data_IF_833769291307
#
_entry.id   IF_833769291307
#
_cell.length_a   1.000
_cell.length_b   1.000
_cell.length_c   1.000
_cell.angle_alpha   90.00
_cell.angle_beta   90.00
_cell.angle_gamma   90.00
#
_symmetry.space_group_name_H-M   'P 1'
#
loop_
_entity.id
_entity.type
_entity.pdbx_description
1 polymer ?
#
# COMPACT_ATOMS: atom_id res chain seq x y z
N UNK A 1 2.06 16.81 -14.50
CA UNK A 1 3.69 15.31 -14.63
C UNK A 1 2.95 14.64 -15.12
N UNK A 2 2.91 13.84 -16.13
CA UNK A 2 2.90 12.37 -16.71
C UNK A 2 3.66 12.02 -16.52
N UNK A 3 3.82 10.78 -15.06
CA UNK A 3 5.29 10.13 -15.00
C UNK A 3 5.13 8.91 -15.74
N UNK A 4 4.37 8.54 -17.17
CA UNK A 4 4.16 7.57 -17.71
C UNK A 4 3.92 7.11 -19.18
N UNK A 5 4.29 8.46 -19.40
CA UNK A 5 4.88 8.65 -21.66
C UNK A 5 6.17 8.29 -21.63
N UNK A 6 6.48 7.21 -21.64
CA UNK A 6 7.41 6.88 -22.41
C UNK A 6 7.08 5.59 -23.23
N UNK A 7 7.01 5.09 -24.82
CA UNK A 7 6.82 4.14 -25.33
C UNK A 7 7.62 3.29 -25.22
N UNK A 8 8.23 2.52 -24.15
CA UNK A 8 9.12 0.95 -24.49
C UNK A 8 9.06 0.62 -23.49
N UNK A 9 8.67 0.71 -21.93
CA UNK A 9 9.28 -0.23 -21.14
C UNK A 9 8.40 -1.02 -21.12
N UNK A 10 8.78 -2.45 -21.51
CA UNK A 10 8.46 -3.73 -21.66
C UNK A 10 7.97 -4.45 -20.26
N UNK A 11 9.19 -4.24 -19.02
CA UNK A 11 8.63 -4.10 -18.04
C UNK A 11 7.63 -3.41 -16.96
N UNK A 12 7.25 -2.18 -17.64
CA UNK A 12 5.87 -1.52 -16.75
C UNK A 12 4.46 -2.42 -17.83
N UNK A 13 4.55 -2.73 -18.90
CA UNK A 13 4.09 -3.40 -19.48
C UNK A 13 3.20 -5.32 -19.02
N UNK A 14 4.53 -5.71 -18.49
CA UNK A 14 4.61 -7.09 -17.78
C UNK A 14 3.79 -6.37 -16.59
N UNK A 15 4.19 -5.40 -15.70
CA UNK A 15 3.93 -5.17 -14.58
C UNK A 15 2.48 -4.49 -14.19
N UNK A 16 1.25 -4.09 -15.30
CA UNK A 16 0.13 -3.83 -15.60
C UNK A 16 -0.34 -5.27 -16.27
N UNK A 17 0.08 -6.21 -17.25
CA UNK A 17 -0.42 -7.44 -17.26
C UNK A 17 -0.60 -8.32 -15.93
N UNK A 18 0.53 -8.48 -15.16
CA UNK A 18 0.51 -9.01 -13.52
C UNK A 18 -0.56 -8.26 -12.85
N UNK A 19 -0.63 -7.47 -12.51
CA UNK A 19 -1.23 -6.67 -11.84
C UNK A 19 -2.85 -6.45 -12.79
N UNK A 20 -3.61 -6.77 -13.44
CA UNK A 20 -4.55 -7.39 -14.73
C UNK A 20 -4.74 -8.39 -13.65
N UNK A 21 -4.02 -9.76 -14.11
CA UNK A 21 -4.72 -10.87 -13.91
C UNK A 21 -4.48 -11.35 -12.36
N UNK A 22 -3.93 -10.29 -11.42
CA UNK A 22 -4.05 -10.49 -9.74
C UNK A 22 -5.41 -9.63 -9.64
N UNK A 23 -6.10 -8.79 -10.34
CA UNK A 23 -7.68 -8.12 -10.47
C UNK A 23 -8.33 -8.69 -10.74
N UNK A 24 -7.91 -10.02 -11.85
CA UNK A 24 -9.14 -10.71 -12.04
C UNK A 24 -9.42 -11.51 -11.23
N UNK A 25 -8.16 -12.38 -10.72
CA UNK A 25 -8.86 -13.11 -9.89
C UNK A 25 -9.58 -12.98 -8.38
N UNK A 26 -9.52 -11.45 -8.27
CA UNK A 26 -10.31 -10.93 -6.79
C UNK A 26 -11.65 -10.98 -7.29
N UNK A 27 -11.55 -9.97 -8.58
CA UNK A 27 -12.71 -10.04 -9.29
C UNK A 27 -13.69 -11.25 -9.75
N UNK A 28 -13.13 -12.44 -9.63
CA UNK A 28 -13.57 -13.79 -10.02
C UNK A 28 -14.85 -14.18 -8.95
N UNK A 29 -16.36 -14.52 -9.90
CA UNK A 29 -17.26 -15.16 -8.49
C UNK A 29 -16.56 -16.57 -8.29
N UNK A 30 -15.88 -16.72 -8.63
CA UNK A 30 -15.34 -18.43 -8.25
C UNK A 30 -14.16 -17.90 -6.69
N UNK A 31 -13.61 -19.11 -6.53
CA UNK A 31 -12.80 -18.89 -5.29
C UNK A 31 -11.23 -19.01 -5.58
N UNK A 32 -10.17 -18.69 -5.60
CA UNK A 32 -8.98 -18.58 -5.92
C UNK A 32 -8.36 -19.69 -5.84
N UNK A 33 -7.94 -20.41 -7.49
CA UNK A 33 -7.17 -21.68 -7.77
C UNK A 33 -5.17 -21.74 -7.53
N UNK A 34 -5.02 -22.72 -7.17
CA UNK A 34 -3.63 -22.39 -7.31
C UNK A 34 -2.59 -21.49 -8.33
N UNK A 35 -3.29 -21.79 -9.92
CA UNK A 35 -2.79 -20.33 -10.58
C UNK A 35 -3.24 -18.85 -10.00
N UNK A 36 -4.60 -18.98 -9.62
CA UNK A 36 -4.95 -17.65 -9.14
C UNK A 36 -3.71 -17.04 -7.83
N UNK A 37 -3.60 -17.44 -7.08
CA UNK A 37 -2.84 -17.52 -6.13
C UNK A 37 -1.25 -17.01 -6.58
N UNK A 38 -1.04 -17.84 -7.56
CA UNK A 38 0.32 -17.67 -8.25
C UNK A 38 0.32 -16.07 -8.91
N UNK A 39 -0.59 -15.81 -9.60
CA UNK A 39 -0.86 -14.40 -10.37
C UNK A 39 -1.21 -13.39 -9.73
N UNK A 40 -1.70 -13.56 -8.11
CA UNK A 40 -1.59 -12.86 -6.80
C UNK A 40 -0.02 -12.44 -6.58
N UNK A 41 0.37 -13.69 -5.99
CA UNK A 41 1.61 -13.60 -5.60
C UNK A 41 2.41 -12.68 -6.90
N UNK A 42 2.95 -12.86 -7.87
CA UNK A 42 3.74 -12.11 -8.74
C UNK A 42 3.26 -11.10 -8.81
N UNK A 43 2.18 -10.13 -9.28
CA UNK A 43 2.01 -9.16 -8.92
C UNK A 43 2.38 -8.50 -7.15
N UNK A 44 2.14 -9.42 -6.00
CA UNK A 44 2.75 -8.63 -5.02
C UNK A 44 4.70 -8.86 -4.97
N UNK A 45 4.66 -9.63 -5.69
CA UNK A 45 6.70 -9.43 -5.98
C UNK A 45 6.82 -8.23 -6.78
N UNK A 46 6.06 -7.55 -7.64
CA UNK A 46 6.03 -6.41 -8.48
C UNK A 46 6.51 -5.42 -8.08
N UNK A 47 4.90 -5.75 -7.21
CA UNK A 47 5.28 -4.67 -5.83
C UNK A 47 6.07 -4.22 -4.70
N UNK A 48 6.98 -5.45 -4.69
CA UNK A 48 8.13 -5.35 -3.31
C UNK A 48 9.63 -5.11 -4.10
N UNK A 49 9.55 -5.11 -5.64
CA UNK A 49 10.47 -4.44 -6.65
C UNK A 49 10.55 -3.07 -6.76
N UNK A 50 9.25 -2.77 -6.70
CA UNK A 50 8.90 -0.96 -7.10
C UNK A 50 7.71 -1.08 -5.83
N UNK A 51 7.18 -0.75 -4.88
CA UNK A 51 5.71 -0.34 -4.35
C UNK A 51 5.19 0.88 -4.95
N UNK A 52 5.67 1.89 -4.99
CA UNK A 52 5.14 3.05 -5.93
C UNK A 52 4.48 2.91 -7.16
N UNK A 53 5.25 1.96 -7.89
CA UNK A 53 4.93 1.93 -9.47
C UNK A 53 3.52 0.49 -9.26
N UNK A 54 4.35 0.03 -8.36
CA UNK A 54 3.17 -1.63 -8.53
C UNK A 54 1.71 -1.03 -7.95
N UNK A 55 1.24 -0.40 -6.71
CA UNK A 55 0.55 0.21 -6.10
C UNK A 55 -0.17 1.63 -7.07
N UNK A 56 0.28 2.37 -7.95
CA UNK A 56 -0.07 3.08 -9.07
C UNK A 56 -1.02 2.07 -10.09
N UNK A 57 0.27 1.11 -10.68
CA UNK A 57 -0.78 0.31 -11.45
C UNK A 57 -1.89 -0.10 -11.35
N UNK A 58 -2.35 -1.26 -9.32
CA UNK A 58 -3.35 -1.26 -9.53
C UNK A 58 -4.16 -0.46 -9.52
N UNK A 59 -3.84 0.91 -8.75
CA UNK A 59 -5.38 1.60 -8.31
C UNK A 59 -5.60 2.08 -10.01
N UNK A 60 -4.51 2.24 -11.01
CA UNK A 60 -5.02 2.47 -12.06
C UNK A 60 -6.26 1.78 -13.06
N UNK A 61 -5.77 0.52 -12.83
CA UNK A 61 -6.40 -1.43 -13.32
C UNK A 61 -7.87 -1.02 -12.25
N UNK A 62 -7.76 -0.44 -11.13
CA UNK A 62 -9.46 -0.67 -11.07
C UNK A 62 -10.41 0.70 -11.04
N UNK A 63 -9.24 1.72 -11.49
CA UNK A 63 -10.28 2.80 -11.87
C UNK A 63 -10.79 2.69 -13.56
N UNK A 64 -10.14 2.26 -14.51
CA UNK A 64 -9.37 2.15 -15.88
C UNK A 64 -10.80 0.95 -16.27
N UNK A 65 -10.90 -0.21 -15.64
CA UNK A 65 -11.26 -1.64 -16.16
C UNK A 65 -12.87 -1.39 -15.70
N UNK A 66 -13.36 -0.75 -14.98
CA UNK A 66 -14.75 -0.90 -14.23
C UNK A 66 -15.80 -1.98 -13.74
N UNK A 67 -14.17 -2.88 -13.41
CA UNK A 67 -13.91 -4.24 -12.88
C UNK A 67 -14.41 -3.85 -11.48
N UNK A 68 -15.85 -3.71 -11.03
CA UNK A 68 -16.21 -3.13 -9.61
C UNK A 68 -16.86 -4.52 -9.13
N UNK A 69 -16.58 -5.67 -8.58
CA UNK A 69 -17.62 -6.15 -7.77
C UNK A 69 -17.31 -6.27 -6.73
N UNK A 70 -17.74 -5.70 -5.63
CA UNK A 70 -17.00 -5.11 -4.40
C UNK A 70 -17.05 -6.71 -3.31
N UNK A 71 -18.00 -7.03 -3.56
CA UNK A 71 -18.26 -8.57 -3.23
C UNK A 71 -17.85 -9.71 -2.94
N UNK A 72 -17.22 -10.04 -4.70
CA UNK A 72 -16.23 -11.15 -4.49
C UNK A 72 -15.22 -10.52 -4.23
N UNK A 73 -14.73 -9.54 -4.91
CA UNK A 73 -12.63 -8.56 -4.70
C UNK A 73 -12.64 -8.74 -2.80
N UNK A 74 -13.54 -8.36 -2.22
CA UNK A 74 -13.62 -8.78 -0.38
C UNK A 74 -13.03 -9.59 -0.37
N UNK A 75 -14.03 -11.02 -1.11
CA UNK A 75 -14.38 -12.24 -0.29
C UNK A 75 -12.45 -13.13 -0.69
N UNK A 76 -12.20 -12.93 -2.16
CA UNK A 76 -11.35 -13.64 -2.37
C UNK A 76 -9.76 -12.96 -2.58
N UNK A 77 -9.96 -11.70 -1.62
CA UNK A 77 -8.55 -11.31 -1.16
C UNK A 77 -8.83 -11.35 0.22
N UNK A 78 -9.74 -12.01 0.63
CA UNK A 78 -9.98 -12.57 1.96
C UNK A 78 -9.02 -14.19 2.41
N UNK A 79 -9.46 -14.70 0.96
CA UNK A 79 -9.51 -16.12 0.91
C UNK A 79 -7.73 -16.14 0.36
N UNK A 80 -7.02 -15.06 -0.36
CA UNK A 80 -5.33 -14.74 -0.88
C UNK A 80 -5.02 -14.56 0.39
N UNK A 81 -4.75 -14.07 0.97
CA UNK A 81 -4.75 -13.47 1.96
C UNK A 81 -4.43 -14.68 3.33
N UNK A 82 -4.90 -15.86 3.44
CA UNK A 82 -4.66 -16.70 4.20
C UNK A 82 -4.05 -17.57 4.02
N UNK A 83 -3.08 -17.50 2.71
CA UNK A 83 -1.76 -18.13 2.10
C UNK A 83 -1.11 -17.60 3.09
N UNK A 84 0.22 -18.55 3.45
CA UNK A 84 1.04 -18.26 4.35
C UNK A 84 2.09 -17.62 3.37
N UNK A 85 2.33 -17.38 2.01
CA UNK A 85 3.57 -17.12 1.03
C UNK A 85 3.23 -15.67 1.15
N UNK A 86 1.75 -15.47 0.26
CA UNK A 86 1.05 -14.23 0.30
C UNK A 86 1.08 -13.54 1.45
N UNK A 87 0.89 -13.75 2.84
CA UNK A 87 0.90 -13.32 3.94
C UNK A 87 2.56 -12.27 3.90
N UNK A 88 3.14 -13.57 3.48
CA UNK A 88 5.19 -13.10 4.06
C UNK A 88 5.34 -12.07 2.84
N UNK A 89 4.31 -12.38 1.63
CA UNK A 89 5.08 -11.01 0.86
C UNK A 89 4.67 -10.03 0.84
N UNK A 90 3.01 -9.84 1.44
CA UNK A 90 2.77 -8.26 2.33
C UNK A 90 3.50 -8.09 3.22
N UNK A 91 4.02 -8.64 4.16
CA UNK A 91 5.12 -7.89 5.39
C UNK A 91 6.11 -7.61 4.79
N UNK A 92 6.96 -8.61 3.82
CA UNK A 92 7.96 -7.98 3.19
C UNK A 92 7.79 -6.84 2.64
N UNK A 93 6.66 -6.49 1.81
CA UNK A 93 6.53 -5.00 1.13
C UNK A 93 6.14 -3.82 2.16
N UNK A 94 5.38 -3.93 3.18
CA UNK A 94 5.21 -3.39 4.19
C UNK A 94 6.46 -2.61 4.98
N UNK A 95 7.21 -3.84 5.11
CA UNK A 95 8.60 -3.35 5.88
C UNK A 95 9.23 -2.51 5.11
N UNK A 96 9.47 -3.17 3.57
CA UNK A 96 10.38 -2.10 2.69
C UNK A 96 10.01 -0.77 2.25
N UNK A 97 8.48 -0.35 2.14
CA UNK A 97 7.90 0.93 2.16
C UNK A 97 8.14 1.63 3.66
N UNK A 98 8.25 0.63 4.93
CA UNK A 98 8.67 1.30 6.21
C UNK A 98 10.11 1.85 6.29
N UNK A 99 11.29 1.06 6.06
CA UNK A 99 12.38 1.29 5.80
C UNK A 99 12.86 2.33 4.39
N UNK A 100 12.54 1.82 3.50
CA UNK A 100 13.12 2.52 2.31
C UNK A 100 12.07 4.16 1.77
N UNK A 101 10.81 3.95 1.98
CA UNK A 101 10.33 4.86 1.39
C UNK A 101 9.98 6.16 2.64
N UNK A 102 9.90 5.28 3.78
CA UNK A 102 9.27 6.33 4.83
C UNK A 102 10.54 6.03 6.24
N UNK A 103 11.57 6.38 5.96
CA UNK A 103 12.49 5.48 7.29
C UNK A 103 12.48 6.59 8.82
N UNK A 104 12.30 8.07 8.33
CA UNK A 104 12.19 9.37 8.86
C UNK A 104 11.11 9.57 9.89
N UNK A 105 9.63 8.93 9.21
CA UNK A 105 8.45 8.87 9.61
C UNK A 105 7.84 8.18 10.46
N UNK A 106 8.69 6.56 10.10
CA UNK A 106 8.13 5.73 10.79
C UNK A 106 7.59 5.11 12.54
N UNK A 107 8.90 5.99 13.25
CA UNK A 107 8.30 6.39 14.58
C UNK A 107 7.10 7.06 15.00
N UNK A 108 7.23 7.89 14.11
CA UNK A 108 5.92 9.20 14.14
C UNK A 108 4.49 8.58 13.29
N UNK A 109 4.29 7.72 12.47
CA UNK A 109 3.12 6.97 12.39
C UNK A 109 3.02 5.50 13.06
N UNK A 110 4.17 4.76 13.83
CA UNK A 110 3.45 4.28 14.61
C UNK A 110 3.12 4.59 15.65
N UNK A 111 3.42 6.05 16.35
CA UNK A 111 2.71 6.66 17.36
C UNK A 111 1.46 6.73 16.69
N UNK A 112 0.66 7.41 15.48
CA UNK A 112 0.18 7.76 15.40
C UNK A 112 -1.01 7.07 15.08
N UNK A 113 -0.80 5.05 14.51
CA UNK A 113 -1.66 4.46 14.73
C UNK A 113 -1.77 3.56 15.64
N UNK A 114 -0.83 3.67 17.14
CA UNK A 114 -0.60 2.86 18.23
C UNK A 114 -1.85 3.76 19.29
N UNK A 115 -1.85 5.37 19.00
CA UNK A 115 -2.59 5.85 19.46
C UNK A 115 -4.09 6.58 18.86
N UNK A 116 -4.19 6.08 17.81
CA UNK A 116 -5.33 5.79 16.98
C UNK A 116 -5.69 7.49 16.45
N UNK A 117 -4.77 8.08 16.45
CA UNK A 117 -4.88 9.42 16.11
C UNK A 117 -5.10 9.58 14.43
N UNK A 118 -4.74 8.58 13.94
CA UNK A 118 -4.81 8.64 12.35
C UNK A 118 -5.60 6.89 12.38
N UNK A 119 -7.19 7.51 11.84
CA UNK A 119 -7.82 6.26 11.46
C UNK A 119 -8.33 6.70 9.74
N UNK A 120 -7.74 5.82 9.06
CA UNK A 120 -7.70 6.28 7.84
C UNK A 120 -9.27 5.82 7.02
N UNK A 121 -10.08 5.35 7.84
CA UNK A 121 -11.26 5.05 7.39
C UNK A 121 -12.47 6.27 7.43
N UNK A 122 -12.20 7.08 7.83
CA UNK A 122 -13.19 8.54 8.52
C UNK A 122 -12.14 9.34 8.85
N UNK A 123 -12.26 10.48 8.57
CA UNK A 123 -11.43 11.81 8.43
C UNK A 123 -12.74 12.78 9.78
N UNK A 124 -11.99 11.70 11.10
CA UNK A 124 -12.58 12.48 12.01
C UNK A 124 -11.77 13.88 12.28
N UNK A 125 -12.20 15.08 12.67
CA UNK A 125 -11.21 16.21 13.02
C UNK A 125 -10.23 15.63 14.17
N UNK A 126 -9.04 16.58 13.77
CA UNK A 126 -8.03 15.92 14.87
C UNK A 126 -8.38 16.73 16.02
N UNK A 127 -8.70 15.93 17.27
CA UNK A 127 -8.66 16.99 18.33
C UNK A 127 -7.72 17.61 19.01
N UNK A 128 -7.68 18.53 19.06
CA UNK A 128 -6.66 19.52 19.34
C UNK A 128 -6.81 19.73 20.74
N UNK A 129 -6.11 18.38 21.42
CA UNK A 129 -6.00 17.89 22.92
C UNK A 129 -4.51 18.67 22.93
N UNK A 130 -4.04 18.93 24.44
CA UNK A 130 -2.89 19.43 25.41
C UNK A 130 -1.51 18.57 24.86
N UNK A 131 -2.12 17.34 24.99
CA UNK A 131 -0.63 16.49 24.71
C UNK A 131 -0.67 16.62 22.95
N UNK A 132 -0.81 16.95 21.80
CA UNK A 132 -0.71 17.21 21.01
C UNK A 132 -0.20 18.86 20.82
N UNK A 133 -0.46 19.58 21.31
CA UNK A 133 0.31 21.05 21.40
C UNK A 133 1.72 20.67 21.66
N UNK A 134 1.81 20.18 22.75
CA UNK A 134 3.45 19.92 23.76
C UNK A 134 4.18 19.19 22.51
N UNK A 135 3.17 17.89 22.03
CA UNK A 135 4.38 16.86 21.34
C UNK A 135 4.96 17.90 19.71
N UNK A 136 4.06 19.13 19.19
CA UNK A 136 4.37 19.37 18.33
C UNK A 136 5.46 20.45 18.62
N UNK A 137 5.66 20.89 19.88
CA UNK A 137 6.37 22.49 20.55
C UNK A 137 7.71 21.69 21.16
N UNK A 138 7.43 20.38 21.91
CA UNK A 138 8.63 19.71 21.67
C UNK A 138 9.72 19.47 20.55
N UNK A 139 8.82 18.76 19.19
CA UNK A 139 9.02 18.59 18.14
C UNK A 139 9.99 19.70 17.22
N UNK A 140 9.13 21.07 17.61
CA UNK A 140 9.86 22.33 16.69
C UNK A 140 11.29 22.83 17.55
N UNK A 141 11.34 22.50 18.89
CA UNK A 141 12.60 22.54 19.54
C UNK A 141 13.25 21.66 19.60
N UNK A 142 12.59 20.94 19.36
CA UNK A 142 14.08 19.55 19.08
C UNK A 142 14.95 19.42 17.53
N UNK A 143 14.00 20.38 16.51
CA UNK A 143 14.39 20.26 15.19
C UNK A 143 15.26 21.53 15.03
N UNK A 144 14.98 22.59 16.31
CA UNK A 144 15.99 23.78 15.74
C UNK A 144 16.71 23.55 16.71
N UNK A 145 17.30 23.21 17.62
CA UNK A 145 18.09 22.42 18.71
C UNK A 145 19.31 21.95 17.76
N UNK A 146 18.89 20.41 17.12
CA UNK A 146 19.80 19.82 15.54
C UNK A 146 20.32 20.76 14.70
N UNK A 147 19.16 21.78 14.51
CA UNK A 147 19.61 22.60 12.94
C UNK A 147 20.81 23.36 13.48
N UNK A 148 21.43 23.72 15.10
CA UNK A 148 22.43 24.58 15.33
C UNK A 148 23.46 23.93 16.14
N UNK A 149 23.52 22.65 16.21
CA UNK A 149 24.39 21.67 16.29
C UNK A 149 24.76 21.33 15.21
#
# INVERSE_FOLDING_TARGET
MSFLTKPNDTKINMYKNDAYKAQLVLDSYYRPDKEGIKAYAKYLQNCKENPAAGMLISRNIIDDVNVNFPQTYSRNKHLVLKNPEIQKLVDEIDKEIDEKCFPKTLKAREFLIKTRRVVLEHIMPVKHNLKRELFRIYNAIYQNIKRIK
#
